data_IF_739438198876
#
_entry.id   IF_739438198876
#
_cell.length_a   1.000
_cell.length_b   1.000
_cell.length_c   1.000
_cell.angle_alpha   90.00
_cell.angle_beta   90.00
_cell.angle_gamma   90.00
#
_symmetry.space_group_name_H-M   'P 1'
#
loop_
_entity.id
_entity.type
_entity.pdbx_description
1 polymer ?
#
# COMPACT_ATOMS: atom_id res chain seq x y z
N UNK A 1 22.59 -18.22 9.13
CA UNK A 1 23.26 -18.05 10.22
C UNK A 1 23.80 -19.42 10.69
N UNK A 2 25.36 -19.36 11.12
CA UNK A 2 25.59 -20.82 11.84
C UNK A 2 27.02 -19.91 12.69
N UNK A 3 27.96 -20.90 13.35
CA UNK A 3 29.41 -20.75 14.23
C UNK A 3 30.19 -19.70 13.53
N UNK A 4 30.39 -19.77 12.01
CA UNK A 4 31.14 -19.47 10.81
C UNK A 4 30.26 -17.79 10.71
N UNK A 5 29.17 -17.54 10.95
CA UNK A 5 28.66 -16.22 10.68
C UNK A 5 27.71 -16.06 9.90
N UNK A 6 27.17 -15.03 9.26
CA UNK A 6 26.03 -14.76 8.21
C UNK A 6 26.57 -15.29 6.99
N UNK A 7 25.86 -15.79 6.10
CA UNK A 7 26.11 -15.79 4.58
C UNK A 7 24.46 -15.76 3.98
N UNK A 8 24.63 -14.84 3.03
CA UNK A 8 23.37 -14.42 2.29
C UNK A 8 23.59 -15.25 0.74
N UNK A 9 22.40 -15.34 0.39
CA UNK A 9 22.01 -16.20 -1.25
C UNK A 9 21.13 -15.41 -1.30
N UNK A 10 21.59 -14.99 -2.88
CA UNK A 10 20.16 -14.87 -3.82
C UNK A 10 19.71 -15.88 -4.26
N UNK A 11 18.57 -16.00 -3.98
CA UNK A 11 17.96 -17.33 -4.81
C UNK A 11 17.35 -17.24 -5.53
N UNK A 12 16.43 -16.42 -5.83
CA UNK A 12 15.59 -15.51 -7.38
C UNK A 12 15.76 -14.38 -7.69
N UNK A 13 16.23 -14.14 -8.89
CA UNK A 13 16.14 -12.45 -9.48
C UNK A 13 15.16 -12.71 -10.67
N UNK A 14 14.60 -11.65 -10.87
CA UNK A 14 13.83 -10.72 -12.08
C UNK A 14 14.64 -10.71 -13.13
N UNK A 15 14.08 -11.16 -14.35
CA UNK A 15 14.05 -11.50 -15.92
C UNK A 15 13.94 -11.24 -17.28
N UNK A 16 14.42 -10.49 -18.08
CA UNK A 16 13.36 -10.10 -18.99
C UNK A 16 13.38 -11.54 -19.69
N UNK A 17 12.51 -11.66 -20.22
CA UNK A 17 12.47 -12.84 -21.57
C UNK A 17 11.34 -12.09 -22.54
N UNK A 18 11.64 -12.30 -23.89
CA UNK A 18 10.26 -12.31 -24.61
C UNK A 18 9.10 -12.39 -24.55
N UNK A 19 7.47 -11.82 -24.48
CA UNK A 19 6.78 -11.97 -24.85
C UNK A 19 5.98 -12.74 -26.18
N UNK A 20 5.61 -14.10 -26.59
CA UNK A 20 5.64 -14.53 -27.61
C UNK A 20 3.92 -14.61 -27.78
N UNK A 21 3.28 -14.23 -26.66
CA UNK A 21 1.48 -14.65 -26.40
C UNK A 21 0.51 -13.78 -27.17
N UNK A 22 0.04 -13.69 -28.19
CA UNK A 22 -1.05 -12.87 -28.29
C UNK A 22 -2.07 -12.01 -27.23
N UNK A 23 -2.58 -11.36 -27.18
CA UNK A 23 -3.40 -10.68 -26.58
C UNK A 23 -4.57 -11.65 -25.93
N UNK A 24 -5.15 -12.37 -26.63
CA UNK A 24 -6.36 -13.15 -25.82
C UNK A 24 -5.23 -14.91 -25.63
N UNK A 25 -4.62 -15.30 -25.59
CA UNK A 25 -3.48 -15.99 -25.40
C UNK A 25 -3.04 -15.15 -23.85
N UNK A 26 -2.58 -13.94 -23.87
CA UNK A 26 -1.84 -13.39 -22.66
C UNK A 26 -3.53 -13.55 -21.51
N UNK A 27 -4.34 -12.81 -22.24
CA UNK A 27 -5.46 -12.79 -21.17
C UNK A 27 -5.91 -13.86 -20.32
N UNK A 28 -6.40 -14.96 -21.34
CA UNK A 28 -6.33 -16.24 -20.44
C UNK A 28 -5.86 -17.34 -19.44
N UNK A 29 -4.15 -16.94 -19.94
CA UNK A 29 -2.98 -17.69 -19.35
C UNK A 29 -2.82 -16.57 -17.94
N UNK A 30 -2.81 -15.00 -18.02
CA UNK A 30 -3.20 -14.51 -17.18
C UNK A 30 -3.89 -14.90 -16.14
N UNK A 31 -5.08 -15.03 -16.63
CA UNK A 31 -6.27 -15.75 -15.48
C UNK A 31 -5.82 -17.04 -15.44
N UNK A 32 -5.79 -18.03 -15.42
CA UNK A 32 -5.26 -19.36 -14.73
C UNK A 32 -4.16 -19.32 -13.73
N UNK A 33 -2.75 -18.20 -14.11
CA UNK A 33 -1.85 -18.02 -12.88
C UNK A 33 -2.99 -16.90 -11.87
N UNK A 34 -3.54 -16.46 -12.02
CA UNK A 34 -4.24 -15.53 -11.16
C UNK A 34 -5.33 -16.66 -10.40
N UNK A 35 -5.60 -17.17 -10.81
CA UNK A 35 -6.88 -18.20 -9.99
C UNK A 35 -6.10 -19.32 -9.40
N UNK A 36 -5.00 -19.94 -10.12
CA UNK A 36 -3.86 -20.72 -9.63
C UNK A 36 -3.53 -20.35 -8.16
N UNK A 37 -2.80 -18.95 -8.33
CA UNK A 37 -1.82 -18.30 -7.35
C UNK A 37 -2.65 -17.81 -5.89
N UNK A 38 -4.27 -17.48 -6.22
CA UNK A 38 -5.55 -16.99 -5.27
C UNK A 38 -5.56 -18.56 -4.90
N UNK A 39 -6.30 -19.37 -5.53
CA UNK A 39 -6.53 -21.29 -5.01
C UNK A 39 -5.43 -22.01 -3.95
N UNK A 40 -4.31 -22.06 -4.09
CA UNK A 40 -2.83 -22.22 -3.67
C UNK A 40 -2.72 -21.38 -1.97
N UNK A 41 -2.83 -20.42 -2.25
CA UNK A 41 -3.06 -19.61 -0.75
C UNK A 41 -4.36 -19.68 0.04
N UNK A 42 -5.03 -20.60 -0.69
CA UNK A 42 -6.81 -21.00 0.12
C UNK A 42 -6.38 -22.09 0.96
N UNK A 43 -5.16 -22.77 0.71
CA UNK A 43 -4.71 -23.69 1.25
C UNK A 43 -4.50 -23.38 2.75
N UNK A 44 -4.81 -23.81 3.96
CA UNK A 44 -5.35 -23.89 5.33
C UNK A 44 -5.56 -24.64 6.34
N UNK A 45 -4.93 -24.97 7.54
CA UNK A 45 -5.57 -25.66 8.50
C UNK A 45 -6.58 -24.89 9.85
N UNK A 46 -6.48 -23.51 9.17
CA UNK A 46 -7.26 -22.60 10.26
C UNK A 46 -8.13 -21.86 9.00
N UNK A 47 -9.36 -21.09 9.97
CA UNK A 47 -9.94 -20.32 9.46
C UNK A 47 -9.71 -19.28 8.34
N UNK A 48 -10.12 -19.26 6.97
CA UNK A 48 -9.32 -17.97 6.36
C UNK A 48 -10.39 -17.38 5.61
N UNK A 49 -10.52 -15.61 5.42
CA UNK A 49 -11.22 -14.82 5.07
C UNK A 49 -10.44 -14.10 3.95
N UNK A 50 -11.34 -13.33 3.52
CA UNK A 50 -10.38 -11.94 2.70
C UNK A 50 -10.93 -10.51 2.89
N UNK A 51 -10.26 -9.52 2.40
CA UNK A 51 -10.30 -8.34 2.73
C UNK A 51 -11.05 -8.04 1.34
N UNK A 52 -12.20 -7.05 1.75
CA UNK A 52 -13.27 -6.87 0.65
C UNK A 52 -13.26 -5.26 0.40
N UNK A 53 -12.68 -4.29 -0.12
CA UNK A 53 -12.89 -3.15 -0.48
C UNK A 53 -13.66 -2.71 -1.61
N UNK A 54 -14.31 -3.60 -2.60
CA UNK A 54 -15.04 -3.28 -3.71
C UNK A 54 -14.46 -3.13 -4.92
N UNK A 55 -13.02 -2.58 -4.23
CA UNK A 55 -11.96 -2.34 -5.78
C UNK A 55 -11.97 -3.92 -6.66
N UNK A 56 -11.09 -3.66 -7.57
CA UNK A 56 -10.84 -4.46 -8.69
C UNK A 56 -10.19 -5.62 -7.96
N UNK A 57 -9.08 -5.48 -7.78
CA UNK A 57 -8.26 -6.52 -7.03
C UNK A 57 -8.72 -7.41 -5.87
N UNK A 58 -9.41 -7.05 -4.88
CA UNK A 58 -9.79 -7.61 -3.44
C UNK A 58 -11.58 -8.26 -4.08
N UNK A 59 -11.78 -7.62 -5.03
CA UNK A 59 -13.03 -8.33 -5.56
C UNK A 59 -12.75 -9.83 -6.37
N UNK A 60 -11.88 -9.69 -6.82
CA UNK A 60 -11.29 -10.76 -7.77
C UNK A 60 -11.10 -11.94 -6.77
N UNK A 61 -10.36 -11.62 -5.91
CA UNK A 61 -9.62 -12.47 -4.85
C UNK A 61 -10.78 -13.23 -4.04
N UNK A 62 -12.16 -11.97 -3.69
CA UNK A 62 -12.96 -12.75 -3.12
C UNK A 62 -13.83 -13.84 -3.94
N UNK A 63 -14.25 -13.32 -5.02
CA UNK A 63 -15.38 -14.04 -5.94
C UNK A 63 -13.96 -15.72 -6.24
N UNK A 64 -12.86 -15.38 -6.10
CA UNK A 64 -12.50 -16.98 -6.43
C UNK A 64 -12.09 -17.83 -5.49
N UNK A 65 -11.91 -17.06 -4.11
CA UNK A 65 -12.15 -17.69 -3.02
C UNK A 65 -13.42 -18.57 -2.31
N UNK A 66 -14.74 -17.61 -2.77
CA UNK A 66 -15.67 -18.05 -2.48
C UNK A 66 -16.36 -18.96 -3.28
N UNK A 67 -15.80 -19.11 -4.87
CA UNK A 67 -15.73 -20.08 -5.58
C UNK A 67 -15.16 -21.60 -5.22
N UNK A 68 -14.38 -21.36 -4.71
CA UNK A 68 -13.71 -22.36 -4.46
C UNK A 68 -14.15 -23.08 -3.21
N UNK A 69 -14.56 -22.17 -1.89
CA UNK A 69 -15.44 -22.52 -0.90
C UNK A 69 -16.25 -23.17 -1.18
N UNK A 70 -17.68 -22.64 -1.65
CA UNK A 70 -18.48 -23.36 -2.91
C UNK A 70 -18.04 -25.00 -3.07
N UNK A 71 -17.16 -24.76 -4.32
CA UNK A 71 -16.63 -25.93 -4.86
C UNK A 71 -16.82 -27.46 -4.32
N UNK A 72 -15.62 -26.74 -3.22
CA UNK A 72 -15.01 -27.89 -1.86
C UNK A 72 -15.74 -28.11 -0.74
N UNK A 73 -17.24 -27.77 -0.48
CA UNK A 73 -18.28 -27.49 0.17
C UNK A 73 -18.10 -26.78 1.87
N UNK A 74 -17.35 -26.24 1.52
CA UNK A 74 -16.48 -25.11 2.87
C UNK A 74 -17.56 -24.11 3.81
N UNK A 75 -19.11 -23.79 2.96
CA UNK A 75 -20.05 -22.73 3.36
C UNK A 75 -19.31 -21.63 2.89
N UNK A 76 -20.31 -20.84 3.12
CA UNK A 76 -19.36 -19.22 2.89
C UNK A 76 -18.15 -18.42 3.38
N UNK A 77 -17.54 -17.97 2.20
CA UNK A 77 -16.50 -17.39 2.70
C UNK A 77 -16.99 -16.08 3.55
N UNK A 78 -16.26 -16.00 4.84
CA UNK A 78 -16.39 -14.19 5.22
C UNK A 78 -15.00 -13.57 4.80
N UNK A 79 -15.65 -12.67 4.53
CA UNK A 79 -15.09 -10.96 4.08
C UNK A 79 -15.39 -9.86 5.09
N UNK A 80 -14.38 -9.09 4.81
CA UNK A 80 -13.73 -7.92 6.01
C UNK A 80 -13.74 -6.69 5.05
N UNK A 81 -14.54 -5.60 5.43
CA UNK A 81 -14.18 -3.88 4.56
C UNK A 81 -14.13 -3.31 6.26
N UNK A 82 -13.62 -2.25 6.24
CA UNK A 82 -12.88 -1.33 6.71
C UNK A 82 -13.43 0.28 6.72
N UNK A 83 -14.04 0.76 7.52
CA UNK A 83 -14.29 1.94 7.68
C UNK A 83 -14.07 2.82 8.89
N UNK A 84 -14.46 4.14 8.58
CA UNK A 84 -14.63 4.79 9.88
C UNK A 84 -15.67 5.76 10.24
N UNK A 85 -16.04 5.86 11.55
CA UNK A 85 -16.89 6.51 12.05
C UNK A 85 -17.11 7.92 11.43
N UNK A 86 -18.29 8.43 11.12
CA UNK A 86 -18.86 8.87 9.95
C UNK A 86 -18.34 9.42 8.63
N UNK A 87 -17.62 8.58 8.56
CA UNK A 87 -17.01 8.41 7.02
C UNK A 87 -18.03 9.21 5.80
N UNK A 88 -18.77 8.62 5.87
CA UNK A 88 -20.24 9.77 4.83
C UNK A 88 -19.87 10.86 4.82
N UNK A 89 -20.07 11.16 6.09
CA UNK A 89 -20.27 12.72 6.24
C UNK A 89 -19.30 13.71 6.28
N UNK A 90 -17.88 13.32 6.25
CA UNK A 90 -16.61 13.88 6.08
C UNK A 90 -15.78 13.78 4.95
N UNK A 91 -16.69 12.21 4.42
CA UNK A 91 -15.58 12.21 2.67
C UNK A 91 -15.79 13.11 1.99
N UNK A 92 -14.75 13.34 1.11
CA UNK A 92 -14.63 14.32 0.40
C UNK A 92 -14.13 13.73 -0.90
N UNK A 93 -15.11 14.00 -2.12
CA UNK A 93 -14.39 13.11 -3.29
C UNK A 93 -13.35 13.72 -4.13
N UNK A 94 -12.35 13.08 -4.01
CA UNK A 94 -11.24 13.47 -5.26
C UNK A 94 -10.84 13.02 -6.38
N UNK A 95 -9.65 13.49 -7.35
CA UNK A 95 -9.58 12.86 -8.59
C UNK A 95 -9.49 11.27 -8.16
N UNK A 96 -8.76 11.41 -7.37
CA UNK A 96 -8.32 9.69 -6.73
C UNK A 96 -9.28 8.72 -6.39
N UNK A 97 -10.70 9.43 -5.59
CA UNK A 97 -11.24 8.21 -4.77
C UNK A 97 -12.87 9.10 -5.07
N UNK A 98 -13.32 9.31 -6.08
CA UNK A 98 -14.62 10.01 -6.60
C UNK A 98 -15.80 9.54 -5.41
N UNK A 99 -15.49 8.52 -4.88
CA UNK A 99 -16.65 7.45 -4.22
C UNK A 99 -16.23 6.92 -2.48
N UNK A 100 -17.00 6.66 -1.74
CA UNK A 100 -16.61 6.03 -0.40
C UNK A 100 -16.85 4.58 -1.09
N UNK A 101 -15.74 3.55 -0.69
CA UNK A 101 -15.97 2.10 -0.83
C UNK A 101 -17.56 1.32 -0.19
N UNK A 102 -17.77 1.73 0.20
CA UNK A 102 -18.97 1.10 1.21
C UNK A 102 -20.44 0.73 0.22
N UNK A 103 -20.98 1.55 -0.85
CA UNK A 103 -21.58 0.82 -2.11
C UNK A 103 -20.83 -0.58 -2.76
N UNK A 104 -19.61 -0.31 -2.79
CA UNK A 104 -19.11 -1.20 -3.76
C UNK A 104 -18.91 -2.73 -2.70
N UNK A 105 -18.51 -2.31 -1.89
CA UNK A 105 -18.36 -3.42 -0.77
C UNK A 105 -19.34 -4.06 -0.60
N UNK A 106 -20.88 -3.19 -0.49
CA UNK A 106 -22.27 -4.32 -0.54
C UNK A 106 -22.50 -5.14 -1.45
N UNK A 107 -22.55 -4.39 -2.85
CA UNK A 107 -22.12 -4.99 -4.12
C UNK A 107 -22.02 -5.96 -4.17
N UNK A 108 -20.52 -6.17 -3.90
CA UNK A 108 -19.65 -7.33 -4.05
C UNK A 108 -19.86 -8.51 -3.42
N UNK A 109 -20.15 -8.17 -2.28
CA UNK A 109 -20.31 -9.04 -0.98
C UNK A 109 -21.63 -10.17 -1.44
N UNK A 110 -22.60 -9.17 -1.79
CA UNK A 110 -23.89 -9.43 -1.88
C UNK A 110 -24.03 -10.35 -3.70
N UNK A 111 -22.84 -10.20 -4.33
CA UNK A 111 -22.81 -10.51 -5.96
C UNK A 111 -21.93 -12.11 -5.51
N UNK A 112 -21.01 -12.14 -4.53
CA UNK A 112 -20.37 -13.30 -3.97
C UNK A 112 -21.26 -13.96 -2.57
N UNK A 113 -22.40 -13.68 -2.09
CA UNK A 113 -22.88 -14.05 -1.39
C UNK A 113 -22.24 -14.49 -0.10
N UNK A 114 -21.53 -13.39 0.28
CA UNK A 114 -20.19 -14.01 1.27
C UNK A 114 -20.93 -13.30 2.71
N UNK A 115 -20.25 -14.18 4.12
CA UNK A 115 -20.43 -13.53 5.47
C UNK A 115 -19.54 -12.22 5.33
N UNK A 116 -20.65 -11.09 5.04
CA UNK A 116 -19.28 -10.07 5.37
C UNK A 116 -19.40 -9.18 6.18
N UNK A 117 -18.53 -8.92 6.92
CA UNK A 117 -18.16 -8.03 8.54
C UNK A 117 -17.46 -6.40 7.66
N UNK A 118 -18.47 -5.42 7.81
CA UNK A 118 -17.98 -4.29 8.15
C UNK A 118 -17.40 -3.57 9.43
N UNK A 119 -15.72 -3.24 9.57
CA UNK A 119 -15.21 -2.95 10.28
C UNK A 119 -14.88 -1.15 10.40
N UNK A 120 -15.42 -0.81 11.20
CA UNK A 120 -16.15 0.66 12.16
C UNK A 120 -14.92 0.94 13.00
N UNK A 121 -13.66 1.96 12.36
CA UNK A 121 -12.97 2.46 13.46
C UNK A 121 -13.51 3.94 13.96
N UNK A 122 -13.04 4.02 15.37
CA UNK A 122 -13.22 5.00 16.22
C UNK A 122 -11.71 5.99 16.09
N UNK A 123 -12.37 7.08 15.51
CA UNK A 123 -11.58 8.36 15.12
C UNK A 123 -10.12 8.26 16.40
N UNK A 124 -10.65 8.82 17.72
CA UNK A 124 -10.00 8.55 18.54
C UNK A 124 -9.12 7.53 19.01
N UNK A 125 -9.58 6.27 18.90
CA UNK A 125 -8.78 5.18 18.89
C UNK A 125 -8.17 4.90 18.24
N UNK A 126 -8.47 5.38 16.54
CA UNK A 126 -7.44 4.98 15.34
C UNK A 126 -6.23 6.26 15.49
N UNK A 127 -5.67 7.69 16.47
CA UNK A 127 -4.96 8.21 17.20
C UNK A 127 -4.17 7.57 18.36
N UNK A 128 -4.92 7.03 19.20
CA UNK A 128 -4.35 6.26 20.30
C UNK A 128 -3.16 5.36 19.81
N UNK A 129 -3.91 4.79 18.55
CA UNK A 129 -3.10 3.43 18.66
C UNK A 129 -1.92 3.76 17.62
N UNK A 130 -1.28 4.90 17.36
CA UNK A 130 0.34 5.43 17.04
C UNK A 130 1.18 4.32 16.89
N UNK A 131 1.07 4.58 18.64
CA UNK A 131 2.34 4.23 19.57
C UNK A 131 2.42 2.21 19.14
N UNK A 132 1.48 1.93 19.65
CA UNK A 132 1.24 0.01 18.93
C UNK A 132 1.23 0.13 17.67
N UNK A 133 0.90 0.91 16.92
CA UNK A 133 1.44 0.57 15.51
C UNK A 133 3.30 1.06 14.84
N UNK A 134 3.49 1.91 15.64
CA UNK A 134 4.81 1.98 15.66
C UNK A 134 6.12 1.14 15.89
N UNK A 135 5.48 0.28 17.32
CA UNK A 135 6.08 -0.55 17.69
C UNK A 135 5.86 -1.84 16.72
N UNK A 136 4.55 -2.41 16.42
CA UNK A 136 4.40 -3.74 15.36
C UNK A 136 5.24 -3.14 14.41
N UNK A 137 5.50 -2.33 14.24
CA UNK A 137 6.41 -1.96 12.71
C UNK A 137 7.83 -1.77 12.85
N UNK A 138 8.38 -1.77 13.82
CA UNK A 138 9.74 -1.08 14.93
C UNK A 138 10.54 0.36 13.85
N UNK A 139 9.67 1.07 13.42
CA UNK A 139 9.64 2.13 13.00
C UNK A 139 8.63 2.81 12.39
N UNK A 140 8.58 4.42 12.58
CA UNK A 140 7.54 5.07 11.81
C UNK A 140 7.33 4.71 10.38
N UNK A 141 6.04 4.83 9.79
CA UNK A 141 5.89 4.38 8.66
C UNK A 141 4.46 5.63 8.20
N UNK A 142 3.12 4.45 8.05
CA UNK A 142 2.53 5.41 7.31
C UNK A 142 0.92 6.10 7.93
N UNK A 143 1.28 6.28 9.53
CA UNK A 143 0.59 7.08 10.50
C UNK A 143 -0.84 6.56 10.47
N UNK A 144 -2.06 6.94 10.54
CA UNK A 144 -3.16 6.59 10.69
C UNK A 144 -3.50 5.47 9.85
N UNK A 145 -2.79 5.16 8.68
CA UNK A 145 -3.20 4.29 8.15
C UNK A 145 -2.52 2.73 8.47
N UNK A 146 -1.12 2.54 9.01
CA UNK A 146 -0.66 1.79 9.80
C UNK A 146 -2.02 1.42 11.16
N UNK A 147 -2.42 2.81 12.12
CA UNK A 147 -3.16 2.15 13.29
C UNK A 147 -4.14 1.55 13.55
N UNK A 148 -5.22 1.88 12.25
CA UNK A 148 -6.11 1.34 11.10
C UNK A 148 -6.24 0.05 10.70
N UNK A 149 -4.69 -0.38 10.04
CA UNK A 149 -4.60 -1.83 9.57
C UNK A 149 -4.51 -2.88 10.77
N UNK A 150 -3.58 -2.21 11.68
CA UNK A 150 -3.84 -2.71 13.24
C UNK A 150 -4.50 -3.07 13.68
N UNK A 151 -5.35 -2.15 14.08
CA UNK A 151 -6.86 -1.91 14.40
C UNK A 151 -8.12 -3.08 13.89
N UNK A 152 -7.81 -2.94 12.64
CA UNK A 152 -8.84 -3.58 11.99
C UNK A 152 -8.01 -5.58 11.64
N UNK A 153 -6.90 -5.66 11.99
CA UNK A 153 -6.31 -6.93 11.91
C UNK A 153 -6.73 -7.47 12.98
N UNK A 154 -7.15 -6.96 14.06
CA UNK A 154 -7.41 -7.25 15.78
C UNK A 154 -8.70 -7.46 15.42
N UNK A 155 -9.81 -6.81 14.55
CA UNK A 155 -11.16 -7.70 14.80
C UNK A 155 -11.17 -9.09 14.15
N UNK A 156 -10.27 -8.93 12.48
CA UNK A 156 -10.60 -9.82 11.96
C UNK A 156 -9.84 -11.30 12.79
N UNK A 157 -9.05 -11.10 13.38
CA UNK A 157 -8.15 -12.25 14.00
C UNK A 157 -9.45 -12.81 15.26
N UNK A 158 -10.62 -12.23 15.41
CA UNK A 158 -11.58 -12.88 15.90
C UNK A 158 -12.39 -14.10 15.33
N UNK A 159 -12.28 -13.29 14.33
CA UNK A 159 -13.10 -14.66 12.96
C UNK A 159 -12.10 -15.67 12.30
N UNK A 160 -10.63 -14.90 12.39
CA UNK A 160 -9.63 -15.71 11.29
C UNK A 160 -8.31 -16.23 11.62
N UNK A 161 -7.59 -16.65 10.88
CA UNK A 161 -5.80 -16.94 11.66
C UNK A 161 -5.32 -16.35 10.43
N UNK A 162 -5.85 -16.47 8.94
CA UNK A 162 -5.72 -16.24 7.75
C UNK A 162 -6.72 -15.34 7.19
N UNK A 163 -6.31 -14.39 6.06
CA UNK A 163 -6.68 -13.11 5.35
C UNK A 163 -6.17 -13.13 4.17
N UNK A 164 -6.58 -13.16 2.71
CA UNK A 164 -6.34 -12.91 1.43
C UNK A 164 -6.68 -11.25 1.31
N UNK A 165 -5.15 -10.97 0.96
CA UNK A 165 -5.70 -9.54 0.44
C UNK A 165 -5.14 -8.79 -0.89
N UNK A 166 -5.72 -7.94 -1.74
CA UNK A 166 -5.28 -7.45 -3.03
C UNK A 166 -4.33 -6.54 -2.71
N UNK A 167 -3.37 -6.41 -2.01
CA UNK A 167 -2.34 -5.46 -2.10
C UNK A 167 -0.92 -6.66 -3.26
N UNK A 168 -0.50 -5.69 -3.80
CA UNK A 168 0.80 -5.99 -5.34
C UNK A 168 0.44 -6.12 -6.24
N UNK A 169 -1.57 -5.94 -6.42
CA UNK A 169 -2.10 -5.50 -7.93
C UNK A 169 -1.18 -4.30 -8.54
N UNK A 170 -1.59 -3.36 -7.63
CA UNK A 170 -1.23 -2.43 -8.75
C UNK A 170 0.53 -2.10 -9.10
N UNK A 171 1.66 -2.69 -8.38
CA UNK A 171 2.70 -2.67 -8.52
C UNK A 171 3.17 -3.50 -9.58
N UNK A 172 2.15 -5.01 -9.62
CA UNK A 172 3.01 -5.72 -10.85
C UNK A 172 2.20 -5.43 -11.90
N UNK A 173 1.09 -4.66 -12.34
CA UNK A 173 -0.06 -4.22 -12.92
C UNK A 173 -0.19 -3.52 -13.19
N UNK A 174 0.77 -2.17 -13.15
CA UNK A 174 0.22 -0.66 -13.73
C UNK A 174 -0.89 -0.69 -13.24
N UNK A 175 -1.09 0.01 -11.44
CA UNK A 175 -2.38 0.36 -11.26
C UNK A 175 -2.41 1.92 -10.86
N UNK A 176 -0.84 2.56 -10.64
CA UNK A 176 -0.77 3.72 -10.38
C UNK A 176 -0.77 5.26 -11.30
N UNK A 177 -0.97 6.19 -11.45
CA UNK A 177 -0.63 7.06 -12.01
C UNK A 177 0.39 7.22 -13.15
N UNK A 178 1.40 7.35 -12.47
CA UNK A 178 2.61 7.53 -13.01
C UNK A 178 3.07 6.03 -13.68
N UNK A 179 2.25 4.79 -14.00
CA UNK A 179 2.32 4.02 -15.24
C UNK A 179 1.98 4.30 -16.65
N UNK A 180 0.56 5.67 -16.38
CA UNK A 180 0.25 6.19 -17.25
C UNK A 180 1.13 7.33 -18.11
N UNK A 181 1.92 8.00 -17.47
CA UNK A 181 2.76 9.23 -17.40
C UNK A 181 3.33 8.99 -18.79
N UNK A 182 3.60 9.82 -20.19
CA UNK A 182 5.03 9.69 -20.83
C UNK A 182 6.70 10.08 -20.01
N UNK A 183 7.31 9.36 -19.96
CA UNK A 183 8.86 9.83 -18.97
C UNK A 183 9.95 9.67 -20.26
N UNK A 184 10.34 10.38 -21.14
CA UNK A 184 11.98 10.32 -21.55
C UNK A 184 12.78 9.41 -20.89
N UNK A 185 12.79 10.02 -19.35
CA UNK A 185 13.67 9.32 -18.49
C UNK A 185 13.19 9.50 -17.17
N UNK A 186 13.91 8.57 -16.30
CA UNK A 186 13.10 8.09 -14.53
C UNK A 186 14.32 9.11 -14.31
N UNK A 187 14.10 9.97 -13.38
CA UNK A 187 14.96 10.74 -12.52
C UNK A 187 14.83 10.76 -11.30
N UNK A 188 13.86 10.65 -10.47
CA UNK A 188 13.10 10.08 -9.06
C UNK A 188 12.62 9.00 -9.30
N UNK A 189 12.26 8.66 -7.76
CA UNK A 189 11.06 7.82 -7.90
C UNK A 189 9.78 8.17 -8.18
N UNK A 190 8.74 7.71 -9.17
CA UNK A 190 7.64 8.10 -9.77
C UNK A 190 7.00 8.19 -8.50
N UNK A 191 6.98 7.95 -7.19
CA UNK A 191 5.78 8.64 -6.48
C UNK A 191 6.50 9.68 -5.36
N UNK A 192 7.53 10.46 -5.98
CA UNK A 192 8.29 11.61 -5.13
C UNK A 192 8.59 12.88 -6.09
N UNK A 193 7.86 13.74 -6.34
CA UNK A 193 7.83 14.64 -7.14
C UNK A 193 9.13 15.53 -6.82
N UNK A 194 9.60 15.79 -5.31
CA UNK A 194 10.08 16.81 -4.87
C UNK A 194 10.26 16.02 -3.26
N UNK A 195 11.82 16.17 -2.68
CA UNK A 195 11.45 16.50 -1.03
C UNK A 195 11.91 17.86 -0.74
N UNK A 196 11.98 18.52 -1.60
CA UNK A 196 12.03 19.82 -1.07
C UNK A 196 11.35 20.41 0.48
N UNK A 197 10.14 20.20 -0.18
CA UNK A 197 9.17 20.58 0.75
C UNK A 197 9.09 19.37 2.54
N UNK A 198 9.85 18.80 2.31
CA UNK A 198 10.15 18.16 3.78
C UNK A 198 11.60 18.59 4.19
N UNK A 199 12.18 19.23 3.74
CA UNK A 199 13.33 20.10 3.98
C UNK A 199 12.92 21.45 4.84
N UNK A 200 11.40 22.05 4.73
CA UNK A 200 11.43 23.38 5.26
C UNK A 200 10.37 22.95 6.66
N UNK A 201 10.43 21.47 7.21
CA UNK A 201 10.21 21.01 8.71
C UNK A 201 11.62 20.67 9.42
N UNK A 202 12.62 20.43 8.74
CA UNK A 202 14.16 20.30 9.24
C UNK A 202 14.30 20.87 9.92
N UNK A 203 14.88 20.48 11.09
CA UNK A 203 15.76 21.22 12.25
C UNK A 203 17.10 22.00 11.34
N UNK A 204 17.50 22.82 11.65
CA UNK A 204 18.92 23.45 10.60
C UNK A 204 19.80 22.81 10.76
N UNK A 205 20.41 21.73 11.43
CA UNK A 205 21.45 21.32 11.95
C UNK A 205 21.53 20.15 10.76
N UNK A 206 20.49 19.26 10.06
CA UNK A 206 20.18 18.73 9.59
C UNK A 206 19.74 18.87 7.93
N UNK A 207 19.30 20.41 8.08
CA UNK A 207 18.53 21.31 6.77
C UNK A 207 19.51 20.54 5.54
N UNK A 208 20.91 20.96 5.35
CA UNK A 208 22.06 20.89 4.42
C UNK A 208 22.24 19.56 3.66
N UNK A 209 21.36 18.17 4.26
CA UNK A 209 21.80 16.91 4.55
C UNK A 209 21.41 16.56 2.32
N UNK A 210 22.04 15.95 1.68
CA UNK A 210 21.54 16.28 0.30
C UNK A 210 20.66 14.73 0.28
N UNK A 211 19.26 15.00 0.74
CA UNK A 211 18.41 14.03 0.91
C UNK A 211 17.64 13.57 -0.21
N UNK A 212 17.75 14.72 -1.87
CA UNK A 212 17.23 14.57 -2.46
C UNK A 212 18.21 13.98 -3.99
N UNK A 213 19.53 14.18 -3.14
CA UNK A 213 20.46 13.66 -4.06
C UNK A 213 20.69 12.52 -3.87
N UNK A 214 20.31 11.78 -3.04
CA UNK A 214 20.59 10.53 -2.04
C UNK A 214 19.58 9.53 -2.65
N UNK A 215 18.60 9.94 -2.80
CA UNK A 215 16.96 9.37 -3.48
C UNK A 215 17.32 9.38 -4.85
N UNK A 216 17.72 10.24 -5.53
CA UNK A 216 18.15 10.72 -7.03
C UNK A 216 19.13 9.31 -7.20
N UNK A 217 20.09 9.31 -6.58
CA UNK A 217 21.46 8.12 -6.74
C UNK A 217 20.64 6.73 -6.53
N UNK A 218 19.99 6.61 -5.26
CA UNK A 218 19.38 5.34 -5.28
C UNK A 218 18.48 4.93 -6.25
N UNK A 219 17.67 5.94 -6.84
CA UNK A 219 16.82 5.58 -8.14
C UNK A 219 17.28 5.30 -9.01
N UNK A 220 18.63 6.30 -9.46
CA UNK A 220 19.34 5.85 -10.53
C UNK A 220 20.56 4.19 -10.82
N UNK A 221 20.94 4.31 -9.50
CA UNK A 221 21.61 2.77 -9.06
C UNK A 221 20.32 1.52 -9.23
N UNK A 222 19.32 1.60 -9.01
CA UNK A 222 18.20 0.53 -9.54
C UNK A 222 17.69 0.72 -10.74
N UNK A 223 17.70 1.73 -10.97
CA UNK A 223 17.62 1.74 -13.08
C UNK A 223 18.62 0.77 -13.42
N UNK A 224 19.92 1.03 -13.04
CA UNK A 224 21.30 0.38 -13.97
C UNK A 224 20.81 -1.23 -13.88
N UNK A 225 20.37 -1.19 -12.91
CA UNK A 225 20.14 -3.14 -12.16
C UNK A 225 18.63 -3.54 -13.57
N UNK A 226 17.98 -3.08 -13.69
CA UNK A 226 16.72 -3.35 -14.35
C UNK A 226 17.12 -4.68 -15.65
N UNK A 227 16.57 -5.75 -15.41
CA UNK A 227 16.82 -6.32 -16.28
C UNK A 227 15.59 -6.24 -17.81
N UNK A 228 16.56 -5.72 -19.01
CA UNK A 228 15.82 -5.41 -20.19
C UNK A 228 16.05 -6.31 -21.23
N UNK A 229 15.59 -6.17 -22.95
CA UNK A 229 15.76 -6.93 -23.56
C UNK A 229 16.32 -5.90 -24.16
N UNK A 230 17.22 -6.85 -25.29
CA UNK A 230 17.78 -5.88 -26.43
C UNK A 230 16.98 -5.34 -27.30
N UNK A 231 17.50 -3.84 -28.00
CA UNK A 231 16.41 -3.49 -28.97
C UNK A 231 15.06 -3.47 -28.47
N UNK A 232 14.23 -3.24 -27.60
CA UNK A 232 13.17 -3.74 -27.00
C UNK A 232 12.46 -1.88 -27.20
N UNK A 233 10.96 -1.56 -27.01
CA UNK A 233 11.10 -0.41 -27.50
C UNK A 233 10.75 0.60 -25.87
N UNK A 234 10.97 2.02 -26.66
CA UNK A 234 11.18 2.68 -25.13
C UNK A 234 10.06 2.72 -24.37
N UNK A 235 8.99 2.72 -24.93
CA UNK A 235 8.02 2.30 -24.10
C UNK A 235 7.94 0.90 -23.40
N UNK A 236 8.38 -0.35 -23.76
CA UNK A 236 8.65 -1.16 -22.73
C UNK A 236 9.28 -1.27 -21.91
N UNK A 237 10.77 -0.79 -22.36
CA UNK A 237 11.89 -0.25 -21.12
C UNK A 237 11.72 0.61 -20.01
N UNK A 238 10.82 1.40 -20.37
CA UNK A 238 9.86 2.35 -19.68
C UNK A 238 9.27 1.85 -18.45
N UNK A 239 8.68 0.89 -19.04
CA UNK A 239 7.10 -0.23 -18.33
C UNK A 239 8.25 -0.95 -17.38
N UNK A 240 9.40 -1.53 -17.64
CA UNK A 240 10.23 -2.26 -16.88
C UNK A 240 10.59 -1.43 -16.19
N UNK A 241 10.93 -0.43 -16.03
CA UNK A 241 11.60 0.11 -15.08
C UNK A 241 10.59 0.65 -14.08
N UNK A 242 9.80 1.28 -14.35
CA UNK A 242 8.31 1.31 -13.33
C UNK A 242 8.33 0.24 -12.77
N UNK A 243 7.77 -0.74 -13.23
CA UNK A 243 7.61 -2.10 -12.53
C UNK A 243 8.34 -2.44 -11.89
N UNK A 244 10.10 -2.76 -11.90
CA UNK A 244 11.11 -2.83 -10.68
C UNK A 244 11.27 -2.05 -9.95
N UNK A 245 11.22 -0.56 -10.11
CA UNK A 245 11.17 0.57 -9.13
C UNK A 245 9.92 0.32 -8.13
N UNK A 246 9.01 0.48 -8.62
CA UNK A 246 7.93 -0.58 -7.74
C UNK A 246 8.01 -1.71 -7.12
N UNK A 247 8.39 -2.51 -7.74
CA UNK A 247 8.12 -4.33 -6.96
C UNK A 247 9.97 -3.93 -5.68
N UNK A 248 10.70 -2.96 -6.00
CA UNK A 248 12.00 -3.19 -5.16
C UNK A 248 11.91 -2.54 -3.92
N UNK A 249 10.88 -1.10 -4.06
CA UNK A 249 11.11 -0.13 -3.28
C UNK A 249 9.50 0.16 -2.61
N UNK A 250 8.41 0.60 -3.54
CA UNK A 250 7.17 0.99 -2.89
C UNK A 250 6.69 -0.45 -2.50
N UNK A 251 6.24 -1.67 -3.11
CA UNK A 251 5.53 -2.91 -3.15
C UNK A 251 6.21 -3.90 -1.43
N UNK A 252 7.69 -3.12 -1.50
CA UNK A 252 8.58 -3.94 0.06
C UNK A 252 8.13 -3.08 0.98
N UNK A 253 7.54 -1.95 1.24
CA UNK A 253 7.24 -1.04 1.90
C UNK A 253 5.66 -1.18 2.09
N UNK A 254 5.07 -1.41 1.09
CA UNK A 254 3.33 -1.79 1.38
C UNK A 254 3.44 -3.43 2.28
N UNK A 255 4.45 -4.59 1.81
CA UNK A 255 4.28 -5.76 2.39
C UNK A 255 4.69 -5.70 3.78
N UNK A 256 5.77 -5.00 3.95
CA UNK A 256 6.30 -4.67 5.37
C UNK A 256 5.38 -4.01 6.38
N UNK A 257 4.56 -3.11 5.87
CA UNK A 257 3.16 -2.54 6.45
C UNK A 257 2.25 -3.82 6.80
N UNK A 258 1.66 -4.32 5.81
CA UNK A 258 0.98 -5.01 5.79
C UNK A 258 1.24 -6.15 6.69
N UNK A 259 2.31 -7.15 6.53
CA UNK A 259 2.97 -8.30 7.17
C UNK A 259 3.25 -7.80 8.94
N UNK A 260 3.61 -6.66 8.98
CA UNK A 260 3.91 -6.33 10.61
C UNK A 260 2.41 -5.58 11.20
N UNK A 261 1.68 -4.91 10.83
CA UNK A 261 0.40 -4.78 11.39
C UNK A 261 -0.46 -6.56 11.85
N UNK A 262 -1.09 -7.11 10.55
CA UNK A 262 -1.24 -8.42 10.53
C UNK A 262 -0.92 -9.08 11.67
N UNK A 263 0.56 -9.51 11.54
CA UNK A 263 1.47 -10.25 12.12
C UNK A 263 1.19 -9.65 13.98
N UNK A 264 1.32 -8.27 14.56
CA UNK A 264 1.16 -8.45 15.49
C UNK A 264 -0.03 -8.75 15.93
N UNK A 265 -1.18 -9.03 15.20
CA UNK A 265 -2.51 -9.32 15.89
C UNK A 265 -2.61 -11.03 15.26
N UNK A 266 -1.65 -11.78 15.09
CA UNK A 266 -1.50 -13.00 14.65
C UNK A 266 -2.26 -13.18 14.13
N UNK A 267 -2.76 -12.30 13.01
CA UNK A 267 -3.33 -12.91 11.59
C UNK A 267 -2.37 -12.61 10.22
N UNK A 268 -2.10 -13.84 10.01
CA UNK A 268 -1.09 -13.89 8.66
C UNK A 268 -2.24 -13.34 7.29
N UNK A 269 -1.62 -12.56 7.18
CA UNK A 269 -1.66 -11.76 5.70
C UNK A 269 -1.03 -12.53 4.29
N UNK A 270 -2.09 -13.07 3.50
CA UNK A 270 -1.24 -13.71 2.17
C UNK A 270 -1.43 -12.56 1.01
N UNK A 271 -0.87 -12.39 -0.10
CA UNK A 271 -0.99 -11.23 -1.26
C UNK A 271 -0.91 -12.46 -2.31
N UNK A 272 -2.04 -12.96 -2.45
CA UNK A 272 -1.65 -13.50 -4.11
C UNK A 272 -0.91 -13.06 -5.06
N UNK A 273 -1.05 -11.39 -5.42
CA UNK A 273 -0.93 -10.96 -6.34
C UNK A 273 0.53 -10.78 -6.88
N UNK A 274 1.65 -10.72 -5.53
CA UNK A 274 2.86 -11.36 -5.06
C UNK A 274 3.49 -12.29 -5.42
N UNK A 275 2.75 -13.49 -6.02
CA UNK A 275 3.31 -14.95 -6.45
C UNK A 275 4.22 -14.58 -7.53
N UNK A 276 5.33 -15.66 -6.88
CA UNK A 276 6.60 -15.26 -7.83
C UNK A 276 6.37 -15.74 -9.23
N UNK A 277 5.43 -16.72 -9.66
CA UNK A 277 5.38 -16.85 -11.31
C UNK A 277 4.43 -15.42 -11.73
N UNK A 278 3.44 -15.42 -11.43
CA UNK A 278 2.83 -14.46 -11.65
C UNK A 278 3.18 -12.70 -11.66
N UNK A 279 4.45 -12.86 -10.50
CA UNK A 279 4.80 -11.50 -10.89
C UNK A 279 6.38 -11.44 -12.65
N UNK A 280 6.78 -12.66 -12.23
CA UNK A 280 7.81 -12.88 -13.29
C UNK A 280 6.93 -13.08 -15.27
N UNK A 281 5.28 -13.11 -14.81
CA UNK A 281 5.10 -13.55 -15.86
C UNK A 281 4.53 -11.72 -16.76
N UNK A 282 4.26 -11.66 -15.24
CA UNK A 282 3.29 -9.71 -15.66
C UNK A 282 4.74 -8.91 -16.04
N UNK A 283 6.33 -9.20 -15.29
CA UNK A 283 6.67 -8.28 -15.56
C UNK A 283 7.02 -8.29 -17.28
N UNK A 284 7.24 -9.54 -18.00
CA UNK A 284 7.53 -9.39 -19.24
C UNK A 284 6.32 -9.60 -20.02
N UNK A 285 5.38 -8.59 -19.72
CA UNK A 285 4.20 -8.13 -20.32
C UNK A 285 4.02 -7.39 -21.00
N UNK A 286 4.16 -6.78 -22.23
CA UNK A 286 4.40 -5.12 -23.26
C UNK A 286 3.44 -4.44 -22.38
N UNK A 287 3.91 -3.51 -22.62
CA UNK A 287 3.10 -2.01 -21.89
C UNK A 287 2.10 -2.07 -22.43
N UNK A 288 1.76 -1.63 -23.78
CA UNK A 288 0.73 -1.93 -24.91
C UNK A 288 -0.51 -2.97 -24.22
N UNK A 289 -0.42 -4.04 -23.99
CA UNK A 289 -1.37 -5.07 -23.14
C UNK A 289 -1.52 -4.51 -22.27
N UNK A 290 -0.41 -4.69 -21.01
CA UNK A 290 -0.59 -3.83 -19.55
C UNK A 290 -1.50 -2.56 -19.63
N UNK A 291 -1.39 -2.15 -20.49
CA UNK A 291 -2.21 -0.85 -20.11
C UNK A 291 -3.17 -0.96 -21.15
N UNK A 292 -4.21 -1.67 -21.41
CA UNK A 292 -5.00 -2.12 -22.47
C UNK A 292 -5.64 -0.57 -22.44
N UNK A 293 -6.32 -0.24 -23.89
CA UNK A 293 -6.65 0.84 -23.97
C UNK A 293 -6.67 2.33 -23.23
N UNK A 294 -5.42 2.09 -23.13
CA UNK A 294 -4.60 3.20 -22.19
C UNK A 294 -4.95 3.33 -20.94
N UNK A 295 -5.02 2.11 -20.21
CA UNK A 295 -6.08 2.78 -19.19
C UNK A 295 -5.48 1.58 -17.96
N UNK A 296 -4.96 2.15 -17.11
CA UNK A 296 -4.96 1.52 -15.44
C UNK A 296 -4.88 0.07 -15.33
N UNK A 297 -4.45 -1.08 -15.33
CA UNK A 297 -4.27 -2.28 -15.32
C UNK A 297 -5.41 -3.13 -16.27
N UNK A 298 -5.05 -2.45 -17.69
CA UNK A 298 -5.72 -2.57 -18.39
C UNK A 298 -6.22 -3.84 -18.86
N UNK A 299 -4.65 -5.10 -19.02
CA UNK A 299 -4.93 -6.21 -19.25
C UNK A 299 -5.74 -6.97 -17.99
N UNK A 300 -4.93 -6.80 -16.60
CA UNK A 300 -5.84 -7.47 -15.28
C UNK A 300 -7.27 -7.45 -15.06
N UNK A 301 -8.17 -5.92 -15.72
CA UNK A 301 -9.43 -6.01 -15.61
C UNK A 301 -9.76 -6.94 -16.97
N UNK A 302 -9.11 -6.73 -18.00
CA UNK A 302 -9.59 -7.66 -19.39
C UNK A 302 -9.56 -9.70 -18.58
N UNK A 303 -8.90 -9.68 -18.18
CA UNK A 303 -8.73 -11.02 -17.52
C UNK A 303 -9.52 -11.50 -16.46
N UNK A 304 -10.67 -10.32 -15.76
CA UNK A 304 -11.41 -10.46 -14.77
C UNK A 304 -13.05 -10.19 -15.49
N UNK A 305 -13.38 -9.98 -16.86
CA UNK A 305 -14.03 -9.73 -17.24
C UNK A 305 -14.63 -11.09 -17.53
N UNK A 306 -16.36 -10.94 -17.64
CA UNK A 306 -16.86 -12.31 -17.21
C UNK A 306 -17.46 -12.83 -16.13
N UNK A 307 -16.45 -12.59 -15.40
CA UNK A 307 -16.45 -12.99 -13.97
C UNK A 307 -16.45 -12.73 -13.11
N UNK A 308 -16.64 -11.01 -12.98
CA UNK A 308 -16.86 -9.91 -12.22
C UNK A 308 -18.14 -9.13 -12.77
N UNK A 309 -18.43 -8.03 -11.84
CA UNK A 309 -20.08 -7.15 -12.48
C UNK A 309 -18.98 -6.36 -13.08
N UNK A 310 -19.53 -5.66 -14.79
CA UNK A 310 -18.73 -5.02 -15.44
C UNK A 310 -18.38 -3.53 -14.65
N UNK A 311 -19.55 -3.08 -13.79
CA UNK A 311 -19.46 -1.95 -13.12
C UNK A 311 -17.91 -1.95 -11.69
N UNK A 312 -17.75 -2.99 -11.42
CA UNK A 312 -15.93 -3.70 -10.34
C UNK A 312 -15.58 -3.50 -11.22
N UNK A 313 -15.25 -3.77 -12.67
CA UNK A 313 -14.24 -4.17 -13.54
C UNK A 313 -13.67 -2.51 -14.12
N UNK A 314 -15.07 -1.76 -14.35
CA UNK A 314 -14.67 -0.74 -14.81
C UNK A 314 -14.74 1.07 -13.65
N UNK A 315 -14.66 0.26 -12.37
CA UNK A 315 -14.53 1.18 -11.26
C UNK A 315 -12.80 1.59 -11.27
N UNK A 316 -13.19 3.13 -10.96
CA UNK A 316 -11.77 3.50 -10.76
C UNK A 316 -11.19 3.36 -9.39
N UNK A 317 -9.84 3.14 -9.69
CA UNK A 317 -8.82 2.55 -8.48
C UNK A 317 -9.46 3.88 -7.50
N UNK A 318 -9.70 3.32 -6.21
CA UNK A 318 -9.34 3.98 -4.49
C UNK A 318 -8.30 3.46 -3.85
N UNK A 319 -7.89 4.32 -3.21
CA UNK A 319 -6.41 3.61 -2.15
C UNK A 319 -7.56 3.75 -1.33
N UNK A 320 -6.13 3.17 -0.09
CA UNK A 320 -6.90 2.69 1.24
C UNK A 320 -7.48 4.10 1.76
N UNK A 321 -8.21 3.23 2.29
CA UNK A 321 -9.42 4.70 3.46
C UNK A 321 -8.41 5.18 4.45
N UNK A 322 -8.42 6.32 3.93
CA UNK A 322 -8.34 7.39 5.55
C UNK A 322 -9.22 8.16 6.39
N UNK A 323 -9.10 8.89 7.42
CA UNK A 323 -10.06 9.33 8.11
C UNK A 323 -10.20 10.56 7.64
N UNK A 324 -11.39 11.34 7.04
CA UNK A 324 -11.52 12.72 7.10
C UNK A 324 -12.19 13.47 7.97
N UNK A 325 -12.52 12.85 9.44
CA UNK A 325 -12.99 13.13 10.21
C UNK A 325 -12.23 14.22 11.19
N UNK A 326 -12.54 15.49 11.60
CA UNK A 326 -11.96 16.39 12.29
C UNK A 326 -11.46 15.90 13.93
N UNK A 327 -12.59 15.02 14.56
CA UNK A 327 -11.82 14.55 15.72
C UNK A 327 -10.29 13.40 15.22
N UNK A 328 -10.30 13.33 14.52
CA UNK A 328 -9.05 12.68 14.78
C UNK A 328 -7.87 13.21 14.59
N UNK A 329 -8.35 14.94 13.56
CA UNK A 329 -7.20 16.13 13.77
C UNK A 329 -7.53 16.65 14.87
N UNK A 330 -7.97 16.84 15.86
CA UNK A 330 -8.06 17.81 17.03
C UNK A 330 -6.86 16.92 17.66
N UNK A 331 -7.24 15.19 17.38
CA UNK A 331 -6.95 14.23 18.58
C UNK A 331 -4.74 14.31 18.47
N UNK A 332 -4.95 14.39 16.98
CA UNK A 332 -3.64 13.91 16.79
C UNK A 332 -2.45 15.62 16.98
N UNK A 333 -3.14 16.46 16.66
CA UNK A 333 -2.92 18.19 17.09
C UNK A 333 -2.79 17.90 18.88
N UNK A 334 -3.40 17.44 19.12
CA UNK A 334 -3.28 17.73 21.17
C UNK A 334 -2.02 16.58 21.16
N UNK A 335 -2.20 15.56 20.84
CA UNK A 335 -0.65 14.81 21.24
C UNK A 335 0.82 15.07 20.79
N UNK A 336 0.41 15.91 19.56
CA UNK A 336 1.50 16.60 19.22
C UNK A 336 2.20 17.98 19.75
N UNK A 337 0.99 18.58 20.47
CA UNK A 337 1.22 19.69 21.14
C UNK A 337 1.83 19.45 22.79
N UNK A 338 1.08 18.12 23.54
CA UNK A 338 1.94 17.59 24.23
C UNK A 338 3.56 17.49 24.35
N UNK A 339 3.85 16.99 23.10
CA UNK A 339 5.49 16.53 23.02
C UNK A 339 6.15 17.96 22.34
N UNK A 340 5.38 18.92 21.96
CA UNK A 340 5.91 20.44 22.08
C UNK A 340 6.11 21.03 23.27
N UNK A 341 5.61 20.68 24.18
CA UNK A 341 5.39 21.06 25.36
C UNK A 341 6.97 20.43 26.73
N UNK A 342 7.07 19.10 25.89
CA UNK A 342 7.65 17.94 26.90
C UNK A 342 9.20 18.63 26.17
N UNK A 343 10.12 19.67 27.58
CA UNK A 343 11.06 19.97 27.34
C UNK A 343 12.44 18.75 26.99
N UNK A 344 12.18 17.32 26.95
CA UNK A 344 12.74 16.19 27.13
C UNK A 344 12.50 15.16 25.72
N UNK A 345 11.69 16.05 24.78
CA UNK A 345 11.39 15.36 23.50
C UNK A 345 12.22 15.40 22.25
N UNK A 346 12.75 13.75 21.65
CA UNK A 346 13.97 14.46 20.77
C UNK A 346 13.27 14.62 19.27
N UNK A 347 12.12 14.73 19.19
CA UNK A 347 12.14 14.89 18.26
C UNK A 347 12.94 16.01 17.65
N UNK A 348 12.58 17.34 18.16
CA UNK A 348 12.86 18.56 17.54
C UNK A 348 15.04 18.55 17.46
N UNK A 349 15.71 17.56 17.91
CA UNK A 349 16.62 17.27 17.11
C UNK A 349 16.47 16.85 15.42
N UNK A 350 15.66 16.78 15.00
CA UNK A 350 15.35 15.80 13.46
C UNK A 350 14.46 17.07 13.22
N UNK A 351 13.15 17.73 14.02
CA UNK A 351 12.61 18.80 13.20
C UNK A 351 12.29 20.30 13.61
N UNK A 352 12.05 21.25 12.68
CA UNK A 352 12.05 22.42 13.35
C UNK A 352 10.87 22.87 14.49
N UNK A 353 11.02 23.17 15.53
CA UNK A 353 9.65 23.60 16.55
C UNK A 353 8.90 24.55 16.25
N UNK A 354 9.57 25.42 15.53
CA UNK A 354 8.31 26.46 15.17
C UNK A 354 7.70 25.90 13.88
N UNK A 355 8.00 25.51 12.67
CA UNK A 355 7.57 24.22 11.81
C UNK A 355 6.50 23.31 12.60
N UNK A 356 6.59 23.25 13.29
CA UNK A 356 5.77 21.94 13.88
C UNK A 356 4.41 22.59 14.74
N UNK A 357 4.39 23.83 15.23
CA UNK A 357 3.65 24.50 16.13
C UNK A 357 2.84 24.90 15.35
N UNK A 358 3.68 25.89 14.10
CA UNK A 358 2.69 26.29 12.68
C UNK A 358 1.82 25.03 12.06
N UNK A 359 2.38 23.70 12.18
CA UNK A 359 1.19 22.66 11.48
C UNK A 359 0.18 22.52 12.50
N UNK A 360 0.66 22.21 14.10
CA UNK A 360 -0.53 22.13 14.90
C UNK A 360 -1.56 23.06 15.02
N UNK A 361 -0.89 24.68 14.51
CA UNK A 361 -1.73 25.97 14.79
C UNK A 361 -2.98 25.47 13.65
N UNK A 362 -2.31 25.31 12.19
CA UNK A 362 -3.35 25.01 10.93
C UNK A 362 -3.88 23.89 10.70
N UNK A 363 -3.50 22.77 11.95
CA UNK A 363 -3.98 21.87 11.55
C UNK A 363 -3.82 21.12 10.53
N UNK A 364 -2.27 20.96 10.06
CA UNK A 364 -1.80 20.23 9.19
C UNK A 364 -1.83 21.22 7.79
N UNK A 365 -2.76 22.38 7.51
CA UNK A 365 -3.01 22.94 6.19
C UNK A 365 -1.94 23.29 5.67
N UNK A 366 -0.61 23.69 6.58
CA UNK A 366 0.29 24.55 5.98
C UNK A 366 1.41 23.67 5.52
N UNK A 367 0.84 21.98 5.61
CA UNK A 367 1.86 21.76 4.27
C UNK A 367 0.53 20.76 3.43
N UNK A 368 1.07 21.41 2.17
CA UNK A 368 0.31 20.99 1.31
C UNK A 368 0.56 20.12 0.25
N UNK A 369 1.45 19.56 0.22
CA UNK A 369 1.98 18.09 -0.45
C UNK A 369 1.95 17.07 0.01
N UNK A 370 1.22 15.85 -0.51
CA UNK A 370 1.63 14.33 0.01
C UNK A 370 3.23 14.11 0.48
N UNK A 371 3.17 13.49 1.99
CA UNK A 371 4.49 13.33 2.75
C UNK A 371 5.24 11.82 1.82
N UNK A 372 4.32 11.42 1.57
CA UNK A 372 4.42 10.17 0.91
C UNK A 372 3.03 9.67 0.28
N UNK A 373 3.66 9.22 -0.82
CA UNK A 373 3.50 9.08 -2.50
C UNK A 373 1.91 9.97 -2.46
N UNK A 374 0.34 9.42 -2.43
CA UNK A 374 -0.56 10.10 -2.59
C UNK A 374 -1.24 10.19 -1.13
N UNK A 375 -0.91 9.69 -0.03
CA UNK A 375 -1.37 9.38 0.92
C UNK A 375 -1.38 10.28 1.83
N UNK A 376 -0.44 11.05 2.64
CA UNK A 376 -0.18 11.35 3.66
C UNK A 376 -0.12 12.89 3.13
N UNK A 377 -1.30 13.77 4.00
CA UNK A 377 -1.22 15.23 3.74
C UNK A 377 -1.35 15.54 5.32
N UNK A 378 -1.55 16.55 5.51
CA UNK A 378 -1.36 17.31 6.92
C UNK A 378 -1.58 16.66 7.93
N UNK A 379 -2.81 16.16 8.46
CA UNK A 379 -3.18 15.49 10.00
C UNK A 379 -2.03 14.60 9.94
N UNK A 380 -1.91 13.52 8.62
CA UNK A 380 -1.19 12.02 8.15
C UNK A 380 0.27 12.41 8.92
N UNK A 381 0.99 13.92 8.38
CA UNK A 381 2.18 14.29 9.04
C UNK A 381 2.38 14.35 10.34
N UNK A 382 1.16 15.06 10.73
CA UNK A 382 1.58 15.04 11.94
C UNK A 382 1.23 13.66 13.05
N UNK A 383 0.79 13.10 12.60
CA UNK A 383 0.48 11.82 13.18
C UNK A 383 1.72 10.88 12.90
N UNK A 384 2.47 11.11 11.99
CA UNK A 384 3.65 10.28 11.43
C UNK A 384 5.04 11.22 12.25
N UNK A 385 4.99 12.06 12.82
CA UNK A 385 5.86 13.02 13.94
C UNK A 385 5.86 12.59 14.97
N UNK A 386 4.65 11.84 15.33
CA UNK A 386 4.44 11.53 16.64
C UNK A 386 4.81 10.12 16.53
N UNK A 387 4.45 9.43 15.83
CA UNK A 387 5.54 8.10 15.25
C UNK A 387 6.80 8.39 15.55
N UNK A 388 7.22 9.48 14.74
CA UNK A 388 8.96 9.82 15.23
C UNK A 388 9.40 10.11 16.40
N UNK A 389 8.87 10.50 16.94
CA UNK A 389 8.91 10.90 18.71
C UNK A 389 8.71 9.34 19.88
N UNK A 390 7.60 8.75 19.27
CA UNK A 390 7.88 7.29 19.82
C UNK A 390 9.07 6.63 19.32
N UNK A 391 9.32 6.58 18.45
CA UNK A 391 10.32 5.27 17.92
C UNK A 391 11.56 6.00 18.04
N UNK A 392 11.94 7.42 18.56
CA UNK A 392 13.49 7.74 19.18
C UNK A 392 13.33 7.35 20.53
N UNK A 393 11.92 7.27 21.44
CA UNK A 393 12.21 7.63 22.78
C UNK A 393 12.18 5.41 23.50
N UNK A 394 11.42 4.57 22.60
CA UNK A 394 10.55 3.40 22.99
C UNK A 394 12.09 2.32 22.11
N UNK A 395 13.05 3.28 21.19
CA UNK A 395 14.10 2.67 20.91
C UNK A 395 15.58 2.89 21.41
N UNK A 396 15.29 4.07 22.31
CA UNK A 396 16.69 4.96 22.63
C UNK A 396 17.16 5.06 21.66
N UNK A 397 16.69 5.64 20.46
CA UNK A 397 17.68 5.72 19.17
C UNK A 397 18.65 6.89 19.60
N UNK A 398 19.69 7.46 19.14
CA UNK A 398 20.71 8.10 19.42
C UNK A 398 21.04 8.89 17.56
N UNK A 399 20.90 10.08 17.81
CA UNK A 399 21.30 10.71 16.38
C UNK A 399 22.37 11.03 16.78
N UNK A 400 23.62 10.75 15.59
CA UNK A 400 25.28 10.86 15.14
C UNK A 400 25.01 12.29 14.20
N UNK A 401 24.64 13.75 14.29
CA UNK A 401 24.47 14.27 13.42
C UNK A 401 25.49 16.00 14.21
#
# INVERSE_FOLDING_TARGET
>A
YNKNGIKLRQYWELEAKEHTQDLGQTTKHLRELLVDAIERQLVSDVPVCTFLSGGLDSSFISYVAAKAFERNNKGKLNTFSIDNTDNEKYFKANEFQPNSDAYWVVKMAGYIKSNHYNVILDNTTLANYLKEATLASDLPLMADIDSSLYLFSKEVRKHATVALSGECADEVFGGYPWYTKDYENIEMFPWQDSLNHRKNILAKSIADLPIEEYAKQMCQDSISKVPKLKGESKRDERMRELTYLNLKWFMITLLNRKDRMTMANSLEGRVPYADKTLVEYAYNIPADMKLLHGREKGLLRESMRTLLPDEIIDRKKSPYPKTHNPIYTKAVCKMLNDIVQDPNAKLFQIVDKEAVVNMINTQGKSFTKPWFGQLMTGPQVIAYLIQLETWLNEYNVKLDI
#
